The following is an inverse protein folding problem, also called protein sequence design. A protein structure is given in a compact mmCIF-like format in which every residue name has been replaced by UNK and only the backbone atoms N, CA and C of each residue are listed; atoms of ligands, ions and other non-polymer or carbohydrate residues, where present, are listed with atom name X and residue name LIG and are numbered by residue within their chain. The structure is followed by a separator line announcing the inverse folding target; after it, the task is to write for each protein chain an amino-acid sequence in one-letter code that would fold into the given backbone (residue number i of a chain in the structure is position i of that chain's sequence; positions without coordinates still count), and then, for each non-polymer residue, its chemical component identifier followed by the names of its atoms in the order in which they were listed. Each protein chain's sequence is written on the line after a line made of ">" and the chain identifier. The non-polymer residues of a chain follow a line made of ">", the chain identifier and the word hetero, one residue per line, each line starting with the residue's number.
data_IF_980939217598
#
_entry.id   IF_980939217598
#
_cell.length_a   1.000
_cell.length_b   1.000
_cell.length_c   1.000
_cell.angle_alpha   90.00
_cell.angle_beta   90.00
_cell.angle_gamma   90.00
#
_symmetry.space_group_name_H-M   'P 1'
#
loop_
_entity.id
_entity.type
_entity.pdbx_description
1 polymer ?
#
# COMPACT_ATOMS: atom_id res chain seq x y z
N UNK A 1 -34.91 0.35 -14.66
CA UNK A 1 -34.16 1.38 -14.95
C UNK A 1 -32.76 1.13 -14.05
N UNK A 2 -31.44 0.75 -15.17
CA UNK A 2 -30.15 0.60 -14.42
C UNK A 2 -29.26 1.75 -14.67
N UNK A 3 -28.59 2.11 -13.47
CA UNK A 3 -28.12 3.19 -13.51
C UNK A 3 -26.83 3.15 -14.04
N UNK A 4 -25.99 3.31 -15.35
CA UNK A 4 -24.69 3.35 -15.34
C UNK A 4 -24.07 4.39 -15.09
N UNK A 5 -23.19 4.57 -13.92
CA UNK A 5 -22.35 5.17 -13.34
C UNK A 5 -21.50 5.24 -14.52
N UNK A 6 -20.76 6.45 -14.81
CA UNK A 6 -19.38 6.86 -15.32
C UNK A 6 -18.36 6.36 -14.63
N UNK A 7 -17.67 5.57 -14.98
CA UNK A 7 -16.73 4.31 -14.32
C UNK A 7 -15.68 5.17 -14.77
N UNK A 8 -15.33 6.65 -15.22
CA UNK A 8 -13.75 7.45 -15.33
C UNK A 8 -13.24 8.63 -15.52
N UNK A 9 -12.88 9.10 -14.33
CA UNK A 9 -12.51 9.60 -13.40
C UNK A 9 -10.94 10.39 -14.11
N UNK A 10 -11.21 11.89 -14.77
CA UNK A 10 -10.00 12.30 -15.16
C UNK A 10 -9.46 13.05 -14.65
N UNK A 11 -7.89 12.59 -15.00
CA UNK A 11 -6.66 13.46 -14.02
C UNK A 11 -5.92 14.52 -15.47
N UNK A 12 -6.12 15.82 -14.27
CA UNK A 12 -5.97 16.91 -15.22
C UNK A 12 -4.51 17.84 -14.53
N UNK A 13 -3.40 17.89 -14.79
CA UNK A 13 -1.80 18.35 -14.42
C UNK A 13 -1.29 19.83 -15.34
N UNK A 14 -1.28 20.41 -14.87
CA UNK A 14 -0.28 22.08 -15.35
C UNK A 14 1.53 21.19 -15.25
N UNK A 15 1.85 21.35 -16.07
CA UNK A 15 3.63 21.60 -16.45
C UNK A 15 4.25 22.14 -16.94
N UNK A 16 5.48 22.58 -16.42
CA UNK A 16 6.43 23.55 -17.39
C UNK A 16 6.78 22.66 -18.90
N UNK A 17 7.17 23.76 -20.28
CA UNK A 17 7.64 22.83 -20.89
C UNK A 17 8.73 22.47 -21.06
N UNK A 18 9.62 22.33 -20.40
CA UNK A 18 11.08 21.74 -20.09
C UNK A 18 10.20 20.20 -19.46
N UNK A 19 9.83 20.30 -18.41
CA UNK A 19 9.01 18.63 -18.22
C UNK A 19 8.34 18.35 -18.72
N UNK A 20 7.53 18.59 -19.65
CA UNK A 20 6.81 17.98 -21.17
C UNK A 20 7.84 17.31 -22.14
N UNK A 21 8.48 18.18 -22.49
CA UNK A 21 9.48 17.69 -23.51
C UNK A 21 9.96 16.66 -23.11
N UNK A 22 10.86 16.64 -21.98
CA UNK A 22 11.45 15.44 -21.00
C UNK A 22 10.71 14.18 -21.42
N UNK A 23 9.32 14.13 -20.58
CA UNK A 23 8.25 13.21 -20.28
C UNK A 23 7.93 12.96 -22.03
N UNK A 24 7.99 13.69 -22.99
CA UNK A 24 7.73 13.21 -24.06
C UNK A 24 8.33 11.95 -24.92
N UNK A 25 10.16 12.44 -24.38
CA UNK A 25 11.39 11.90 -25.16
C UNK A 25 11.11 10.37 -24.57
N UNK A 26 10.60 10.66 -23.27
CA UNK A 26 10.62 9.27 -22.62
C UNK A 26 9.30 8.33 -23.21
N UNK A 27 8.05 8.89 -23.11
CA UNK A 27 6.70 8.50 -23.85
C UNK A 27 7.29 7.94 -25.48
N UNK A 28 8.53 8.72 -26.28
CA UNK A 28 8.96 8.36 -27.95
C UNK A 28 9.48 6.58 -27.64
N UNK A 29 10.83 6.88 -26.32
CA UNK A 29 11.71 5.91 -26.40
C UNK A 29 10.87 4.57 -25.96
N UNK A 30 9.46 4.64 -25.40
CA UNK A 30 8.70 3.48 -25.21
C UNK A 30 7.62 3.19 -26.25
N UNK A 31 8.01 3.69 -27.28
CA UNK A 31 6.35 3.27 -27.88
C UNK A 31 4.94 4.10 -27.81
N UNK A 32 4.92 4.70 -26.58
CA UNK A 32 3.56 5.11 -26.30
C UNK A 32 3.74 6.72 -26.25
N UNK A 33 2.04 6.92 -26.42
CA UNK A 33 1.58 8.29 -26.40
C UNK A 33 2.20 9.05 -25.12
N UNK A 34 2.34 10.34 -24.79
CA UNK A 34 2.65 11.14 -23.83
C UNK A 34 1.10 10.70 -22.58
N UNK A 35 0.29 10.87 -22.58
CA UNK A 35 -0.73 10.64 -21.82
C UNK A 35 -0.40 8.84 -21.24
N UNK A 36 -0.49 8.02 -22.53
CA UNK A 36 -0.19 6.82 -21.92
C UNK A 36 1.24 6.44 -20.88
N UNK A 37 2.40 7.09 -21.26
CA UNK A 37 3.29 7.31 -20.40
C UNK A 37 3.29 7.95 -18.96
N UNK A 38 2.81 8.78 -18.85
CA UNK A 38 2.33 9.15 -18.09
C UNK A 38 1.24 8.64 -16.77
N UNK A 39 0.57 8.07 -17.26
CA UNK A 39 -0.80 7.20 -16.52
C UNK A 39 0.34 5.70 -15.94
N UNK A 40 0.77 5.42 -17.12
CA UNK A 40 1.96 3.83 -17.11
C UNK A 40 2.94 4.16 -15.80
N UNK A 41 3.66 5.33 -15.74
CA UNK A 41 4.59 5.98 -14.76
C UNK A 41 3.91 6.35 -13.23
N UNK A 42 2.60 6.84 -13.27
CA UNK A 42 1.98 7.18 -12.04
C UNK A 42 1.39 6.47 -11.40
N UNK A 43 1.18 5.15 -12.19
CA UNK A 43 0.51 4.08 -11.85
C UNK A 43 2.24 2.84 -11.46
N UNK A 44 2.95 2.74 -12.23
CA UNK A 44 4.03 2.12 -11.40
C UNK A 44 4.32 2.40 -10.06
N UNK A 45 4.95 3.96 -10.07
CA UNK A 45 5.18 4.93 -8.81
C UNK A 45 4.28 3.81 -7.73
N UNK A 46 2.72 4.30 -7.85
CA UNK A 46 2.05 4.39 -6.68
C UNK A 46 1.58 2.79 -5.93
N UNK A 47 1.99 2.20 -6.79
CA UNK A 47 2.36 0.40 -6.98
C UNK A 47 3.27 0.30 -5.74
N UNK A 48 4.36 0.87 -6.13
CA UNK A 48 6.17 0.79 -5.31
C UNK A 48 5.53 1.32 -4.13
N UNK A 49 5.18 2.52 -3.97
CA UNK A 49 4.76 2.94 -2.70
C UNK A 49 3.75 2.70 -1.62
N UNK A 50 3.12 2.26 -2.44
CA UNK A 50 1.97 1.31 -1.55
C UNK A 50 2.78 -0.09 -1.16
N UNK A 51 3.47 -0.66 -2.01
CA UNK A 51 4.26 -2.36 -1.49
C UNK A 51 5.10 -1.58 -0.28
N UNK A 52 5.68 -0.42 -0.42
CA UNK A 52 6.87 -0.27 0.75
C UNK A 52 6.24 0.22 1.77
N UNK A 53 5.07 0.41 1.81
CA UNK A 53 4.20 0.13 3.13
C UNK A 53 3.68 -0.84 3.91
N UNK A 54 3.51 -1.91 3.23
CA UNK A 54 2.41 -2.74 3.48
C UNK A 54 3.45 -4.19 3.63
N UNK A 55 4.95 -4.29 3.04
CA UNK A 55 5.59 -4.71 2.91
C UNK A 55 6.82 -5.02 4.07
N UNK A 56 6.36 -5.82 5.09
CA UNK A 56 7.69 -6.34 6.23
C UNK A 56 8.66 -6.67 5.32
N UNK A 57 9.81 -6.57 5.63
CA UNK A 57 11.06 -7.16 4.62
C UNK A 57 11.54 -7.25 6.35
N UNK A 58 12.23 -8.95 6.05
CA UNK A 58 12.48 -9.72 7.16
C UNK A 58 13.78 -10.17 6.82
N UNK A 59 14.69 -10.23 7.39
CA UNK A 59 15.65 -11.18 7.42
C UNK A 59 15.71 -12.41 7.42
N UNK A 60 16.58 -13.56 6.92
CA UNK A 60 16.29 -14.66 6.55
C UNK A 60 16.75 -15.26 7.97
N UNK A 61 17.27 -14.49 9.04
CA UNK A 61 17.06 -15.05 10.50
C UNK A 61 15.61 -14.50 11.12
N UNK A 62 15.55 -13.17 10.55
CA UNK A 62 13.80 -12.55 11.33
C UNK A 62 12.68 -13.39 10.86
N UNK A 63 12.80 -14.10 9.90
CA UNK A 63 12.24 -15.04 8.96
C UNK A 63 11.92 -16.78 9.92
N UNK A 64 12.78 -16.82 9.66
CA UNK A 64 13.03 -18.13 10.39
C UNK A 64 12.37 -17.90 11.77
N UNK A 65 12.56 -16.59 12.70
CA UNK A 65 12.43 -16.86 14.01
C UNK A 65 10.57 -16.77 14.36
N UNK A 66 10.29 -15.83 13.13
CA UNK A 66 8.73 -15.65 12.80
C UNK A 66 7.68 -16.74 12.15
N UNK A 67 8.43 -17.17 11.46
CA UNK A 67 7.69 -18.92 11.27
C UNK A 67 7.58 -19.70 12.70
N UNK A 68 8.62 -19.94 13.27
CA UNK A 68 9.40 -20.30 14.58
C UNK A 68 7.87 -20.10 15.88
N UNK A 69 7.61 -18.76 15.50
CA UNK A 69 6.90 -18.53 16.51
C UNK A 69 5.65 -18.42 16.03
N UNK A 70 5.02 -18.71 14.82
CA UNK A 70 3.64 -19.16 14.34
C UNK A 70 3.17 -20.46 14.45
N UNK A 71 3.97 -21.31 14.59
CA UNK A 71 4.39 -23.05 14.17
C UNK A 71 4.06 -23.11 16.01
N UNK A 72 4.80 -22.22 16.49
CA UNK A 72 5.02 -22.87 18.13
C UNK A 72 5.21 -21.42 18.92
N UNK A 73 3.66 -21.02 18.89
CA UNK A 73 3.17 -19.98 19.80
C UNK A 73 3.58 -20.01 21.20
N UNK A 74 4.12 -19.06 22.36
CA UNK A 74 4.26 -18.96 23.34
C UNK A 74 3.49 -18.93 24.04
N UNK A 75 2.91 -19.19 25.48
CA UNK A 75 1.98 -19.03 26.34
C UNK A 75 2.07 -16.99 26.43
N UNK A 76 1.06 -16.77 26.31
CA UNK A 76 0.95 -15.09 27.15
C UNK A 76 1.48 -15.26 27.67
N UNK A 77 2.49 -13.27 28.42
CA UNK A 77 3.10 -13.38 29.23
C UNK A 77 1.94 -12.53 30.41
N UNK A 78 2.47 -12.55 31.45
CA UNK A 78 1.59 -11.91 32.88
C UNK A 78 1.08 -10.22 32.39
N UNK A 79 2.15 -9.87 31.66
CA UNK A 79 1.31 -8.48 31.03
C UNK A 79 0.45 -8.37 30.26
N UNK A 80 0.55 -9.20 29.20
CA UNK A 80 -0.50 -9.25 27.97
C UNK A 80 -1.82 -9.61 28.76
N UNK A 81 -2.08 -10.86 30.01
CA UNK A 81 -2.81 -11.60 30.30
C UNK A 81 -3.42 -10.33 31.12
N UNK A 82 -2.82 -9.16 31.68
CA UNK A 82 -3.41 -7.95 32.76
C UNK A 82 -3.81 -7.35 31.37
N UNK A 83 -3.55 -6.82 30.13
CA UNK A 83 -4.22 -5.95 29.37
C UNK A 83 -5.08 -6.44 28.50
N UNK A 84 -5.35 -8.05 28.69
CA UNK A 84 -6.56 -8.45 27.89
C UNK A 84 -7.85 -7.97 29.02
N UNK A 85 -7.46 -8.44 30.11
CA UNK A 85 -8.15 -7.94 31.56
C UNK A 85 -9.13 -7.00 31.27
N UNK A 86 -8.40 -5.75 31.23
CA UNK A 86 -8.33 -4.58 31.19
C UNK A 86 -9.45 -3.95 30.05
N UNK A 87 -8.74 -4.92 28.80
CA UNK A 87 -9.82 -4.04 27.27
C UNK A 87 -10.98 -5.07 27.75
N UNK A 88 -11.34 -6.34 28.04
CA UNK A 88 -12.32 -6.70 28.57
C UNK A 88 -13.35 -6.03 29.67
N UNK A 89 -13.00 -5.58 30.56
CA UNK A 89 -13.54 -4.57 31.72
C UNK A 89 -14.00 -3.30 31.01
N UNK A 90 -13.26 -3.02 30.64
CA UNK A 90 -13.43 -1.31 29.63
C UNK A 90 -14.86 -1.59 28.57
N UNK A 91 -14.84 -2.91 27.77
CA UNK A 91 -16.07 -3.06 27.23
C UNK A 91 -17.34 -3.57 27.77
N UNK A 92 -17.04 -4.03 28.48
CA UNK A 92 -18.25 -4.84 29.82
C UNK A 92 -18.71 -3.74 30.70
N UNK A 93 -18.59 -2.63 30.73
CA UNK A 93 -19.04 -1.37 31.27
C UNK A 93 -20.19 -0.74 29.83
N UNK A 94 -19.89 -1.16 28.81
CA UNK A 94 -20.83 -0.28 27.77
C UNK A 94 -21.88 -1.08 27.12
N UNK A 95 -21.97 -1.81 27.94
CA UNK A 95 -23.45 -2.83 27.64
C UNK A 95 -24.30 -2.07 28.92
#
# INVERSE_FOLDING_TARGET
>A
MASTSPKDSRVTARLPASVKETLQKAADLTGATLNQFMVAAAVKEAQEIIKQQQVIYLSSFDADKIFSLIENPPAPNDHLRAAIQRHRAFFSETD
#
